data_IF_708415957844
#
_entry.id   IF_708415957844
#
_cell.length_a   1.000
_cell.length_b   1.000
_cell.length_c   1.000
_cell.angle_alpha   90.00
_cell.angle_beta   90.00
_cell.angle_gamma   90.00
#
_symmetry.space_group_name_H-M   'P 1'
#
loop_
_entity.id
_entity.type
_entity.pdbx_description
1 polymer ?
#
# COMPACT_ATOMS: atom_id res chain seq x y z
N UNK A 1 -5.07 -25.47 -24.09
CA UNK A 1 -5.85 -25.46 -22.99
C UNK A 1 -6.23 -23.77 -23.09
N UNK A 2 -7.84 -23.58 -23.01
CA UNK A 2 -8.01 -22.84 -23.44
C UNK A 2 -8.15 -22.09 -21.95
N UNK A 3 -7.45 -20.74 -21.80
CA UNK A 3 -7.28 -19.98 -20.75
C UNK A 3 -8.65 -18.90 -20.95
N UNK A 4 -9.65 -19.05 -20.19
CA UNK A 4 -10.77 -18.20 -19.87
C UNK A 4 -10.16 -16.77 -19.38
N UNK A 5 -9.79 -15.99 -20.02
CA UNK A 5 -9.51 -14.57 -19.64
C UNK A 5 -10.98 -14.14 -18.89
N UNK A 6 -10.06 -14.35 -17.30
CA UNK A 6 -10.53 -13.68 -16.10
C UNK A 6 -11.04 -12.47 -15.94
N UNK A 7 -12.84 -12.19 -16.32
CA UNK A 7 -12.82 -10.46 -16.71
C UNK A 7 -12.17 -9.86 -15.04
N UNK A 8 -12.07 -8.20 -14.95
CA UNK A 8 -12.82 -7.29 -14.42
C UNK A 8 -13.18 -7.77 -13.35
N UNK A 9 -13.31 -8.03 -12.24
CA UNK A 9 -13.88 -7.59 -10.99
C UNK A 9 -14.88 -6.93 -10.79
N UNK A 10 -15.89 -6.20 -11.52
CA UNK A 10 -16.35 -4.82 -11.10
C UNK A 10 -16.61 -4.46 -10.26
N UNK A 11 -17.40 -5.36 -8.80
CA UNK A 11 -17.78 -4.95 -7.69
C UNK A 11 -16.01 -4.47 -6.75
N UNK A 12 -15.02 -4.99 -6.97
CA UNK A 12 -13.98 -4.78 -6.53
C UNK A 12 -13.53 -3.45 -7.07
N UNK A 13 -13.26 -3.19 -8.13
CA UNK A 13 -13.03 -1.52 -8.71
C UNK A 13 -13.95 -0.90 -8.08
N UNK A 14 -15.62 -0.80 -7.96
CA UNK A 14 -16.32 0.22 -7.70
C UNK A 14 -16.37 0.31 -6.55
N UNK A 15 -15.92 -0.65 -5.63
CA UNK A 15 -15.65 -0.16 -4.10
C UNK A 15 -14.09 0.80 -4.10
N UNK A 16 -13.34 0.35 -4.46
CA UNK A 16 -12.00 1.13 -4.42
C UNK A 16 -12.40 2.47 -5.16
N UNK A 17 -13.02 2.21 -5.55
CA UNK A 17 -13.03 3.85 -6.91
C UNK A 17 -14.18 4.71 -5.78
N UNK A 18 -15.03 4.24 -5.47
CA UNK A 18 -16.14 4.77 -4.27
C UNK A 18 -15.20 5.23 -2.80
N UNK A 19 -14.38 4.28 -2.37
CA UNK A 19 -13.08 4.81 -1.61
C UNK A 19 -12.65 5.76 -1.49
N UNK A 20 -12.00 5.53 -2.63
CA UNK A 20 -11.00 6.56 -3.59
C UNK A 20 -11.47 8.05 -4.16
N UNK A 21 -12.80 8.00 -3.84
CA UNK A 21 -13.99 9.46 -4.85
C UNK A 21 -13.10 9.33 -6.33
N UNK A 22 -13.31 8.53 -7.15
CA UNK A 22 -12.21 8.70 -8.10
C UNK A 22 -13.06 9.62 -9.63
N UNK A 23 -14.06 9.35 -8.85
CA UNK A 23 -15.39 9.95 -10.30
C UNK A 23 -15.65 11.44 -9.67
N UNK A 24 -14.71 11.80 -8.67
CA UNK A 24 -14.63 13.32 -8.31
C UNK A 24 -13.26 13.89 -8.15
N UNK A 25 -13.90 15.21 -9.10
CA UNK A 25 -12.51 15.97 -9.26
C UNK A 25 -11.69 16.62 -8.09
N UNK A 26 -12.31 16.67 -6.90
CA UNK A 26 -11.96 17.04 -5.66
C UNK A 26 -12.04 15.83 -4.62
N UNK A 27 -11.39 16.11 -3.33
CA UNK A 27 -11.81 15.72 -2.19
C UNK A 27 -11.05 16.21 -1.14
N UNK A 28 -12.03 16.04 0.41
CA UNK A 28 -11.73 17.09 1.24
C UNK A 28 -11.60 16.13 2.25
N UNK A 29 -10.59 15.53 2.59
CA UNK A 29 -10.32 14.47 3.46
C UNK A 29 -9.73 14.96 4.55
N UNK A 30 -9.19 16.10 4.10
CA UNK A 30 -8.33 16.64 5.68
C UNK A 30 -9.52 16.94 6.72
N UNK A 31 -10.61 17.49 6.49
CA UNK A 31 -11.91 17.54 7.09
C UNK A 31 -12.60 16.10 7.83
N UNK A 32 -12.02 15.21 7.52
CA UNK A 32 -12.75 13.72 7.75
C UNK A 32 -11.56 13.49 9.40
N UNK A 33 -12.37 13.09 10.15
CA UNK A 33 -12.05 12.33 11.64
C UNK A 33 -11.57 11.04 11.39
N UNK A 34 -10.36 10.89 11.99
CA UNK A 34 -9.12 9.67 12.36
C UNK A 34 -9.92 8.27 11.78
N UNK A 35 -11.20 7.92 12.90
CA UNK A 35 -11.76 7.25 12.15
C UNK A 35 -12.61 6.84 10.68
N UNK A 36 -12.97 8.35 10.19
CA UNK A 36 -13.27 7.87 8.39
C UNK A 36 -12.45 7.78 7.62
N UNK A 37 -11.19 8.01 7.90
CA UNK A 37 -9.95 7.82 7.02
C UNK A 37 -9.75 6.33 7.32
N UNK A 38 -9.65 6.10 8.75
CA UNK A 38 -9.16 4.65 8.77
C UNK A 38 -10.52 3.54 8.07
N UNK A 39 -11.87 3.93 8.33
CA UNK A 39 -12.50 3.10 7.70
C UNK A 39 -12.40 3.35 6.07
N UNK A 40 -11.83 4.00 5.20
CA UNK A 40 -11.75 4.13 3.90
C UNK A 40 -10.72 3.86 4.04
N UNK A 41 -9.60 3.31 4.64
CA UNK A 41 -8.51 2.27 4.48
C UNK A 41 -8.21 1.10 4.70
N UNK A 42 -9.44 0.50 5.52
CA UNK A 42 -9.47 -0.72 5.64
C UNK A 42 -10.73 -1.32 4.27
N UNK A 43 -11.48 -0.60 4.31
CA UNK A 43 -12.51 -0.58 2.81
C UNK A 43 -11.52 -0.97 1.44
N UNK A 44 -10.52 -0.28 1.39
CA UNK A 44 -9.51 -0.30 0.16
C UNK A 44 -8.93 -1.49 0.44
N UNK A 45 -8.23 -1.96 1.62
CA UNK A 45 -7.39 -3.07 1.70
C UNK A 45 -8.40 -4.20 1.31
N UNK A 46 -9.63 -4.47 2.49
CA UNK A 46 -10.30 -5.05 1.80
C UNK A 46 -10.79 -5.55 0.71
N UNK A 47 -10.82 -4.75 -0.32
CA UNK A 47 -11.29 -4.98 -0.99
C UNK A 47 -10.46 -5.37 -2.47
N UNK A 48 -8.99 -4.89 -1.88
CA UNK A 48 -8.34 -5.85 -2.38
C UNK A 48 -7.06 -7.21 -1.95
N UNK A 49 -7.63 -7.58 -1.18
CA UNK A 49 -7.81 -8.63 -0.34
C UNK A 49 -8.76 -9.73 -1.00
N UNK A 50 -9.73 -9.25 -2.12
CA UNK A 50 -11.20 -9.90 -2.60
C UNK A 50 -12.30 -10.01 -1.64
N UNK A 51 -12.37 -9.06 -0.35
CA UNK A 51 -13.53 -9.33 0.37
C UNK A 51 -14.44 -7.92 -0.50
N UNK A 52 -15.81 -8.45 -0.49
CA UNK A 52 -16.81 -7.81 -0.99
C UNK A 52 -17.36 -7.91 0.19
N UNK A 53 -18.37 -6.78 0.32
CA UNK A 53 -19.83 -7.05 1.54
C UNK A 53 -21.05 -6.17 0.99
N UNK A 54 -21.79 -7.14 0.53
CA UNK A 54 -23.56 -6.62 -0.19
C UNK A 54 -24.22 -6.66 0.88
N UNK A 55 -24.19 -4.77 1.69
CA UNK A 55 -24.99 -4.85 2.81
C UNK A 55 -24.38 -5.39 4.17
N UNK A 56 -25.38 -5.62 5.39
CA UNK A 56 -25.07 -5.57 6.45
C UNK A 56 -24.54 -7.10 6.53
N UNK A 57 -24.58 -8.42 6.01
CA UNK A 57 -24.39 -9.74 6.47
C UNK A 57 -24.33 -11.21 4.98
N UNK A 58 -23.48 -9.80 3.63
CA UNK A 58 -23.01 -10.43 2.61
C UNK A 58 -21.52 -9.94 2.38
N UNK A 59 -20.81 -11.37 2.68
CA UNK A 59 -19.62 -10.94 2.48
C UNK A 59 -18.87 -12.18 1.45
N UNK A 60 -18.18 -12.36 0.37
CA UNK A 60 -17.66 -12.93 -0.81
C UNK A 60 -16.50 -12.72 -0.88
N UNK A 61 -15.85 -14.08 -1.01
CA UNK A 61 -14.37 -13.98 -1.55
C UNK A 61 -14.39 -14.12 -3.07
N UNK A 62 -13.87 -13.10 -3.78
CA UNK A 62 -14.08 -12.97 -4.90
C UNK A 62 -12.64 -12.93 -5.89
N UNK A 63 -11.62 -13.06 -4.99
CA UNK A 63 -10.25 -13.48 -5.91
C UNK A 63 -9.56 -15.12 -5.21
N UNK A 64 -9.21 -15.48 -6.29
CA UNK A 64 -8.51 -16.98 -6.12
C UNK A 64 -7.85 -16.86 -5.96
N UNK A 65 -6.60 -15.87 -6.77
CA UNK A 65 -5.40 -15.17 -6.86
C UNK A 65 -5.02 -14.11 -5.55
N UNK A 66 -3.78 -13.70 -5.99
CA UNK A 66 -3.55 -12.39 -5.07
C UNK A 66 -3.88 -10.97 -5.67
N UNK A 67 -4.29 -9.68 -4.88
CA UNK A 67 -4.19 -9.04 -5.53
C UNK A 67 -3.24 -8.31 -7.03
N UNK A 68 -1.71 -8.69 -6.21
CA UNK A 68 -0.97 -8.37 -7.41
C UNK A 68 -0.89 -8.94 -8.96
N UNK A 69 -1.46 -10.24 -8.79
CA UNK A 69 -2.05 -10.86 -10.52
C UNK A 69 -3.53 -10.75 -11.07
N UNK A 70 -3.87 -10.02 -9.67
CA UNK A 70 -5.52 -9.97 -10.27
C UNK A 70 -5.90 -8.74 -11.67
N UNK A 71 -6.31 -9.00 -12.35
CA UNK A 71 -6.60 -8.59 -13.49
C UNK A 71 -7.33 -7.12 -13.26
N UNK A 72 -8.12 -6.96 -12.22
CA UNK A 72 -8.60 -5.72 -11.76
C UNK A 72 -7.66 -4.52 -11.01
N UNK A 73 -6.65 -5.12 -11.24
CA UNK A 73 -5.18 -4.31 -10.26
C UNK A 73 -4.37 -3.69 -11.85
N UNK A 74 -4.70 -4.42 -12.73
CA UNK A 74 -4.56 -3.85 -14.07
C UNK A 74 -4.74 -2.76 -14.89
N UNK A 75 -6.39 -2.88 -14.29
CA UNK A 75 -7.61 -1.43 -14.65
C UNK A 75 -6.93 -0.18 -13.73
N UNK A 76 -6.15 -0.39 -12.77
CA UNK A 76 -5.48 0.80 -11.84
C UNK A 76 -4.20 1.18 -12.37
N UNK A 77 -3.56 -0.01 -13.11
CA UNK A 77 -2.29 0.54 -13.00
C UNK A 77 -1.36 0.53 -14.68
N UNK A 78 -3.03 0.82 -15.87
CA UNK A 78 -2.35 1.66 -17.39
C UNK A 78 -1.31 2.36 -17.40
N UNK A 79 -0.04 2.26 -17.67
CA UNK A 79 0.87 3.04 -18.00
C UNK A 79 0.21 4.25 -19.28
N UNK A 80 0.87 5.49 -18.55
CA UNK A 80 0.57 6.90 -18.75
C UNK A 80 -1.54 7.01 -18.87
N UNK A 81 -1.94 6.64 -18.11
CA UNK A 81 -3.39 7.20 -17.96
C UNK A 81 -3.49 8.17 -16.72
N UNK A 82 -4.60 8.67 -17.18
CA UNK A 82 -5.08 10.09 -16.09
C UNK A 82 -5.79 9.27 -14.92
N UNK A 83 -6.30 8.38 -14.99
CA UNK A 83 -7.11 7.38 -14.18
C UNK A 83 -6.14 6.86 -13.08
N UNK A 84 -5.16 6.35 -14.10
CA UNK A 84 -3.82 5.79 -13.00
C UNK A 84 -3.30 6.30 -12.09
N UNK A 85 -3.04 8.24 -12.99
CA UNK A 85 -2.12 9.06 -12.48
C UNK A 85 -3.20 9.30 -11.13
N UNK A 86 -4.66 9.35 -11.36
CA UNK A 86 -5.56 10.18 -10.32
C UNK A 86 -5.64 9.12 -9.03
N UNK A 87 -5.55 8.22 -9.52
CA UNK A 87 -5.94 6.76 -8.37
C UNK A 87 -4.48 6.31 -7.16
N UNK A 88 -3.28 6.71 -8.27
CA UNK A 88 -2.33 6.42 -7.65
C UNK A 88 -1.54 7.74 -6.41
N UNK A 89 -2.32 9.17 -6.93
CA UNK A 89 -2.55 10.77 -6.27
C UNK A 89 -3.05 10.49 -4.99
N UNK A 90 -4.35 9.65 -5.02
CA UNK A 90 -5.72 9.26 -4.14
C UNK A 90 -5.07 8.35 -3.10
N UNK A 91 -4.05 7.33 -3.53
CA UNK A 91 -4.02 6.49 -2.94
C UNK A 91 -2.43 6.75 -1.64
N UNK A 92 -2.02 7.38 -2.44
CA UNK A 92 -1.08 8.12 -1.21
C UNK A 92 -1.35 9.16 -0.40
N UNK A 93 -2.59 10.23 -0.71
CA UNK A 93 -2.82 11.09 -0.18
C UNK A 93 -3.52 10.71 1.38
N UNK A 94 -4.74 9.55 1.18
CA UNK A 94 -4.78 8.87 1.92
C UNK A 94 -3.90 8.01 2.67
N UNK A 95 -2.84 7.32 2.23
CA UNK A 95 -1.67 6.94 3.07
C UNK A 95 -0.82 8.25 4.27
N UNK A 96 -1.10 9.41 3.00
CA UNK A 96 -0.11 10.23 3.71
C UNK A 96 -1.34 10.59 5.55
N UNK A 97 -2.75 10.92 5.23
CA UNK A 97 -3.61 11.25 6.09
C UNK A 97 -3.54 10.22 7.23
N UNK A 98 -3.70 8.58 6.78
CA UNK A 98 -3.45 7.91 8.01
C UNK A 98 -2.76 7.72 8.90
N UNK A 99 -1.36 8.22 8.12
CA UNK A 99 -0.17 8.33 9.20
C UNK A 99 -0.03 9.29 9.62
N UNK A 100 -0.81 10.42 9.38
CA UNK A 100 -0.73 11.86 10.40
C UNK A 100 -1.48 11.32 11.29
N UNK A 101 -3.13 10.70 11.26
CA UNK A 101 -3.45 10.59 12.72
C UNK A 101 -3.01 9.37 13.58
N UNK A 102 -1.79 8.94 12.65
CA UNK A 102 -1.32 7.82 14.34
C UNK A 102 -1.80 6.60 13.92
N UNK A 103 -2.81 6.12 13.08
CA UNK A 103 -3.48 5.21 12.95
C UNK A 103 -2.46 3.80 12.93
N UNK A 104 -2.44 2.69 13.45
CA UNK A 104 -1.75 1.44 13.52
C UNK A 104 -2.57 0.48 12.96
N UNK A 105 -1.95 -0.86 12.63
CA UNK A 105 -2.77 -2.35 12.37
C UNK A 105 -1.80 -3.00 12.98
N UNK A 106 -2.41 -3.83 14.11
CA UNK A 106 -1.91 -4.45 14.95
C UNK A 106 -2.16 -6.20 14.38
N UNK A 107 -0.99 -6.92 14.26
CA UNK A 107 -1.47 -8.55 13.83
C UNK A 107 -0.62 -9.23 14.26
N UNK A 108 -0.94 -10.45 15.05
CA UNK A 108 -0.34 -11.28 15.58
C UNK A 108 1.02 -12.38 14.43
N UNK A 109 1.96 -12.07 14.34
CA UNK A 109 2.64 -13.03 13.22
C UNK A 109 3.75 -14.06 13.75
N UNK A 110 3.88 -15.13 13.24
CA UNK A 110 5.36 -15.98 13.60
C UNK A 110 6.15 -15.29 14.85
N UNK A 111 6.81 -14.13 14.30
CA UNK A 111 7.97 -13.50 14.89
C UNK A 111 7.72 -12.57 16.22
N UNK A 112 6.21 -12.60 16.50
CA UNK A 112 5.65 -11.38 17.54
C UNK A 112 4.89 -10.75 16.73
N UNK A 113 4.59 -9.99 17.72
CA UNK A 113 3.57 -8.30 17.20
C UNK A 113 4.19 -7.49 16.16
N UNK A 114 3.38 -7.63 14.97
CA UNK A 114 3.34 -6.70 14.06
C UNK A 114 2.92 -5.80 14.06
N UNK A 115 3.86 -4.42 14.33
CA UNK A 115 2.81 -3.03 14.25
C UNK A 115 2.80 -2.13 12.95
N UNK A 116 2.51 -1.74 11.87
CA UNK A 116 2.72 -1.19 11.28
C UNK A 116 1.88 0.07 11.08
N UNK A 117 2.12 1.23 10.49
CA UNK A 117 0.94 2.52 10.17
C UNK A 117 -0.03 2.11 9.02
N UNK A 118 -1.43 2.46 9.28
CA UNK A 118 -2.55 2.19 8.29
C UNK A 118 -1.88 2.58 6.95
N UNK A 119 -1.27 4.00 6.97
CA UNK A 119 -0.92 4.23 5.64
C UNK A 119 0.04 3.27 5.18
N UNK A 120 0.89 2.84 5.90
CA UNK A 120 1.95 1.58 5.37
C UNK A 120 1.42 0.46 4.83
N UNK A 121 0.06 -0.26 5.82
CA UNK A 121 -0.34 -1.08 5.27
C UNK A 121 -1.25 -1.06 3.79
N UNK A 122 -2.01 0.07 3.32
CA UNK A 122 -2.83 0.53 2.45
C UNK A 122 -1.28 0.26 1.45
N UNK A 123 -0.25 1.06 1.06
CA UNK A 123 0.46 1.30 0.21
C UNK A 123 0.98 -0.62 0.07
N UNK A 124 1.57 -1.18 1.09
CA UNK A 124 1.79 -2.57 1.11
C UNK A 124 1.30 -3.37 1.02
N UNK A 125 0.03 -3.51 0.73
CA UNK A 125 -1.17 -4.01 0.14
C UNK A 125 -1.69 -4.22 -1.19
N UNK A 126 -1.17 -2.64 -1.48
CA UNK A 126 -1.31 -2.47 -3.13
C UNK A 126 -0.34 -2.87 -3.93
N UNK A 127 1.20 -2.70 -3.46
CA UNK A 127 2.84 -3.34 -3.91
C UNK A 127 2.33 -4.42 -3.55
N UNK A 128 1.66 -5.22 -2.91
CA UNK A 128 2.08 -6.92 -2.43
C UNK A 128 3.45 -6.78 -1.83
N UNK A 129 3.50 -6.60 -1.06
CA UNK A 129 4.77 -6.68 -0.09
C UNK A 129 4.02 -6.78 1.47
N UNK A 130 4.17 -8.19 1.81
CA UNK A 130 3.74 -8.64 3.38
C UNK A 130 4.06 -7.76 4.58
N UNK A 131 3.53 -7.79 5.52
CA UNK A 131 4.13 -6.88 6.80
C UNK A 131 5.40 -6.82 7.15
N UNK A 132 5.37 -8.41 7.36
CA UNK A 132 6.55 -8.56 8.00
C UNK A 132 7.88 -8.67 7.16
N UNK A 133 7.77 -8.48 6.18
CA UNK A 133 8.94 -7.95 5.51
C UNK A 133 9.31 -6.22 5.52
N UNK A 134 8.01 -5.58 5.80
CA UNK A 134 8.25 -4.11 6.06
C UNK A 134 8.82 -3.70 7.77
N UNK A 135 8.17 -4.92 8.66
CA UNK A 135 9.17 -4.97 9.48
C UNK A 135 10.53 -5.22 9.93
N UNK A 136 10.33 -6.27 9.13
CA UNK A 136 12.36 -6.62 8.91
C UNK A 136 12.81 -5.37 8.14
N UNK A 137 12.97 -4.87 7.20
CA UNK A 137 13.39 -3.66 6.71
C UNK A 137 13.47 -2.51 7.51
N UNK A 138 12.62 -2.47 8.50
CA UNK A 138 12.52 -1.25 9.79
C UNK A 138 13.50 -1.58 10.10
N UNK A 139 13.80 -2.76 10.34
CA UNK A 139 14.43 -3.16 11.80
C UNK A 139 16.20 -2.98 11.14
N UNK A 140 16.41 -3.43 9.45
CA UNK A 140 17.60 -3.24 9.02
C UNK A 140 18.28 -1.67 8.98
N UNK A 141 17.26 -0.83 8.56
CA UNK A 141 17.27 0.10 8.11
C UNK A 141 17.52 1.30 10.16
N UNK A 142 16.73 0.82 11.10
CA UNK A 142 17.36 1.38 12.32
C UNK A 142 18.71 0.62 12.45
N UNK A 143 18.92 -0.08 12.50
CA UNK A 143 20.20 -0.91 12.70
C UNK A 143 21.76 0.13 11.68
N UNK A 144 20.76 0.23 10.52
CA UNK A 144 22.36 1.14 9.60
C UNK A 144 22.21 2.67 10.08
N UNK A 145 21.01 3.22 10.25
CA UNK A 145 20.79 4.55 10.61
C UNK A 145 21.88 4.94 11.72
N UNK A 146 22.45 4.45 13.09
CA UNK A 146 23.57 4.46 13.63
C UNK A 146 24.78 4.42 12.73
N UNK A 147 24.89 4.10 11.43
CA UNK A 147 25.97 4.60 10.72
C UNK A 147 26.58 5.44 9.47
N UNK A 148 24.72 5.83 9.05
CA UNK A 148 24.78 6.65 7.97
C UNK A 148 25.00 8.24 8.36
N UNK A 149 25.89 9.40 8.32
CA UNK A 149 26.19 10.54 8.63
C UNK A 149 25.23 11.48 7.37
N UNK A 150 24.19 11.94 7.70
CA UNK A 150 23.03 12.53 6.80
C UNK A 150 23.85 13.25 6.22
N UNK A 151 23.24 13.00 4.51
CA UNK A 151 24.03 14.46 3.43
C UNK A 151 23.28 15.22 3.61
N UNK A 152 24.21 16.60 4.18
CA UNK A 152 23.95 18.02 4.21
C UNK A 152 23.13 18.61 2.92
N UNK A 153 21.73 18.92 3.30
CA UNK A 153 20.88 19.38 2.16
C UNK A 153 20.25 19.04 1.21
N UNK A 154 19.46 17.40 1.51
CA UNK A 154 18.58 17.18 0.85
C UNK A 154 17.15 17.21 1.45
N UNK A 155 16.12 17.68 1.38
CA UNK A 155 14.80 17.87 2.04
C UNK A 155 14.17 16.90 2.20
N UNK A 156 14.52 16.24 1.38
CA UNK A 156 13.07 14.86 1.42
C UNK A 156 14.01 13.47 2.49
N UNK A 157 13.27 13.12 3.62
CA UNK A 157 13.34 12.36 4.52
C UNK A 157 13.83 11.09 3.89
N UNK A 158 15.42 11.15 3.94
CA UNK A 158 15.78 9.65 3.62
C UNK A 158 15.47 8.11 4.97
N UNK A 159 14.92 7.57 4.88
CA UNK A 159 14.62 6.55 5.44
C UNK A 159 15.21 5.11 5.69
N UNK A 160 16.61 5.17 5.17
CA UNK A 160 17.20 4.36 5.06
C UNK A 160 18.30 3.83 3.89
N UNK A 161 19.04 2.97 4.07
CA UNK A 161 20.39 2.81 2.92
C UNK A 161 19.75 1.39 2.65
N UNK A 162 19.85 0.82 1.40
CA UNK A 162 19.72 0.00 0.66
C UNK A 162 21.12 -0.76 0.24
N UNK A 163 21.40 -1.61 1.01
CA UNK A 163 22.89 -2.16 0.97
C UNK A 163 22.49 -3.63 0.90
N UNK A 164 24.24 -4.31 0.53
CA UNK A 164 24.33 -5.81 -0.52
C UNK A 164 24.19 -7.34 0.85
N UNK A 165 24.03 -6.29 2.21
CA UNK A 165 23.58 -7.19 3.51
C UNK A 165 22.31 -7.32 3.64
N UNK A 166 21.02 -6.91 2.67
CA UNK A 166 20.00 -7.19 3.09
C UNK A 166 19.42 -8.75 3.19
N UNK A 167 18.69 -9.22 4.00
CA UNK A 167 18.08 -10.16 3.50
C UNK A 167 17.52 -11.06 2.51
N UNK A 168 18.22 -11.89 1.67
CA UNK A 168 17.29 -12.19 0.25
C UNK A 168 16.11 -12.14 0.24
N UNK A 169 15.17 -12.32 0.57
CA UNK A 169 13.65 -12.00 0.76
C UNK A 169 13.28 -10.68 0.94
N UNK A 170 14.07 -10.05 1.33
CA UNK A 170 13.80 -8.20 1.13
C UNK A 170 14.54 -8.05 -0.47
N UNK A 171 15.62 -8.16 -0.93
CA UNK A 171 16.33 -8.55 -1.72
C UNK A 171 15.85 -8.91 -3.18
N UNK A 172 14.76 -10.08 -2.89
CA UNK A 172 13.79 -10.13 -4.23
C UNK A 172 12.05 -9.77 -4.33
N UNK A 173 12.41 -8.26 -3.10
CA UNK A 173 10.86 -7.78 -3.70
C UNK A 173 11.79 -5.96 -3.69
N UNK A 174 12.38 -6.44 -4.29
CA UNK A 174 13.18 -4.82 -4.63
C UNK A 174 12.04 -4.11 -5.15
N UNK A 175 11.97 -4.63 -6.62
CA UNK A 175 11.23 -3.19 -7.47
C UNK A 175 9.79 -3.23 -6.64
N UNK A 176 9.34 -4.16 -5.99
CA UNK A 176 7.95 -4.02 -5.04
C UNK A 176 8.00 -2.65 -4.04
N UNK A 177 9.33 -2.80 -3.27
CA UNK A 177 9.90 -1.88 -2.57
C UNK A 177 10.14 -0.22 -2.63
N UNK A 178 10.83 -0.67 -4.22
CA UNK A 178 11.04 0.79 -4.89
C UNK A 178 9.68 1.36 -4.98
N UNK A 179 8.59 0.58 -5.88
CA UNK A 179 7.09 0.90 -5.75
C UNK A 179 6.54 1.62 -4.56
N UNK A 180 7.08 0.95 -3.49
CA UNK A 180 5.69 0.97 -2.27
C UNK A 180 7.08 3.15 -1.77
N UNK A 181 8.37 2.98 -1.83
CA UNK A 181 8.93 4.05 -1.09
C UNK A 181 8.23 5.22 -2.33
N UNK A 182 7.92 5.06 -3.22
CA UNK A 182 7.47 5.92 -4.55
C UNK A 182 6.14 6.27 -4.05
N UNK A 183 5.33 5.60 -4.05
CA UNK A 183 4.23 6.25 -3.46
C UNK A 183 4.26 6.18 -1.81
N UNK A 184 5.62 6.24 -0.75
CA UNK A 184 5.36 7.21 -0.03
C UNK A 184 5.96 8.11 0.44
N UNK A 185 6.58 8.35 -0.89
CA UNK A 185 7.05 9.79 -1.46
C UNK A 185 8.55 9.81 -0.26
N UNK A 186 8.95 8.71 0.26
CA UNK A 186 10.41 8.51 0.87
C UNK A 186 11.42 8.15 -0.06
N UNK A 187 12.45 8.82 0.24
CA UNK A 187 13.87 8.00 -0.87
C UNK A 187 14.92 7.15 0.50
N UNK A 188 15.10 5.62 -0.51
CA UNK A 188 15.71 5.18 0.40
C UNK A 188 17.13 5.57 -0.16
N UNK A 189 18.49 5.30 0.10
CA UNK A 189 19.96 5.71 -0.96
C UNK A 189 20.04 3.92 -0.97
N UNK A 190 20.97 3.85 -2.70
CA UNK A 190 21.14 2.58 -3.05
C UNK A 190 20.05 1.79 -3.58
N UNK A 191 18.78 2.43 -3.98
CA UNK A 191 17.47 1.44 -4.20
C UNK A 191 16.52 2.53 -5.80
#
# INVERSE_FOLDING_TARGET
ESSIQEGVRIPVIVRIATALELSSERVNWEKLGALAIENKVFQIIEAMAGNINLGEHLEFQVFVTHWTTEYSRYFFMKKHDKFTELFNSRLKYLGSLADRHQLYIQKSGPDGEIKISTGEALIATHVGIPFELIQKLNECFKSTQNVAQRPKGDRRRICGVWTDDLPHEIENETLAFKHFFNLRHQNVHGL
#
